data_IF_708365073256
#
_entry.id   IF_708365073256
#
_cell.length_a   1.000
_cell.length_b   1.000
_cell.length_c   1.000
_cell.angle_alpha   90.00
_cell.angle_beta   90.00
_cell.angle_gamma   90.00
#
_symmetry.space_group_name_H-M   'P 1'
#
loop_
_entity.id
_entity.type
_entity.pdbx_description
1 polymer ?
#
# COMPACT_ATOMS: atom_id res chain seq x y z
N UNK A 1 -24.31 -20.38 -38.65
CA UNK A 1 -25.06 -20.79 -37.03
C UNK A 1 -25.67 -22.24 -37.05
N UNK A 2 -24.56 -23.34 -36.37
CA UNK A 2 -24.62 -24.66 -36.03
C UNK A 2 -22.98 -24.60 -35.31
N UNK A 3 -23.05 -25.57 -34.00
CA UNK A 3 -23.87 -26.20 -33.48
C UNK A 3 -22.87 -27.09 -31.88
N UNK A 4 -23.79 -27.44 -31.16
CA UNK A 4 -23.06 -28.92 -30.15
C UNK A 4 -22.10 -28.18 -29.47
N UNK A 5 -21.76 -28.52 -28.07
CA UNK A 5 -20.88 -29.38 -27.27
C UNK A 5 -20.16 -30.73 -27.62
N UNK A 6 -19.08 -30.60 -27.01
CA UNK A 6 -18.64 -31.85 -26.70
C UNK A 6 -17.37 -31.40 -26.10
N UNK A 7 -18.00 -32.06 -24.72
CA UNK A 7 -16.72 -32.36 -23.73
C UNK A 7 -15.45 -33.69 -24.15
N UNK A 8 -14.30 -33.79 -23.18
CA UNK A 8 -13.52 -34.59 -23.69
C UNK A 8 -12.35 -34.37 -24.58
N UNK A 9 -11.10 -34.52 -24.21
CA UNK A 9 -10.42 -35.80 -23.51
C UNK A 9 -9.06 -35.29 -22.61
N UNK A 10 -9.53 -35.38 -21.20
CA UNK A 10 -8.56 -35.92 -20.19
C UNK A 10 -7.89 -36.94 -21.07
N UNK A 11 -6.87 -37.06 -20.75
CA UNK A 11 -5.27 -37.89 -21.13
C UNK A 11 -4.66 -37.51 -22.09
N UNK A 12 -3.16 -36.92 -21.26
CA UNK A 12 -1.73 -37.09 -21.96
C UNK A 12 -1.21 -37.20 -20.61
N UNK A 13 -0.60 -38.01 -19.65
CA UNK A 13 0.40 -38.34 -18.69
C UNK A 13 1.44 -39.10 -19.42
N UNK A 14 2.89 -38.40 -19.17
CA UNK A 14 4.33 -39.26 -18.98
C UNK A 14 4.92 -38.42 -20.33
N UNK A 15 5.42 -37.14 -19.85
CA UNK A 15 7.06 -37.16 -19.61
C UNK A 15 7.43 -35.79 -18.96
N UNK A 16 7.54 -36.06 -17.33
CA UNK A 16 8.49 -34.87 -16.68
C UNK A 16 9.83 -35.02 -17.16
N UNK A 17 10.52 -34.04 -17.59
CA UNK A 17 11.61 -33.98 -17.95
C UNK A 17 12.39 -34.55 -16.10
N UNK A 18 13.54 -35.80 -16.47
CA UNK A 18 14.42 -35.91 -15.27
C UNK A 18 15.28 -34.45 -14.25
N UNK A 19 14.47 -34.74 -12.75
CA UNK A 19 15.07 -33.69 -11.99
C UNK A 19 16.83 -33.78 -12.12
N UNK A 20 17.44 -33.04 -12.85
CA UNK A 20 18.73 -32.86 -12.99
C UNK A 20 18.98 -32.28 -11.37
N UNK A 21 19.70 -32.96 -10.28
CA UNK A 21 20.09 -32.40 -9.28
C UNK A 21 20.90 -30.92 -9.30
N UNK A 22 20.43 -29.64 -8.70
CA UNK A 22 20.62 -28.64 -8.84
C UNK A 22 21.85 -28.43 -7.89
N UNK A 23 23.08 -27.45 -8.47
CA UNK A 23 23.93 -27.43 -7.29
C UNK A 23 23.31 -26.27 -6.40
N UNK A 24 23.82 -26.40 -5.02
CA UNK A 24 22.99 -25.91 -4.37
C UNK A 24 23.44 -24.69 -4.39
N UNK A 25 22.38 -23.24 -4.84
CA UNK A 25 22.53 -22.43 -5.10
C UNK A 25 23.49 -21.32 -3.94
N UNK A 26 24.60 -21.14 -4.18
CA UNK A 26 25.19 -20.17 -3.37
C UNK A 26 24.07 -19.63 -2.56
N UNK A 27 23.77 -19.47 -1.40
CA UNK A 27 23.52 -18.33 -0.55
C UNK A 27 23.74 -16.62 -0.68
N UNK A 28 22.85 -15.91 -1.78
CA UNK A 28 23.04 -14.97 -1.81
C UNK A 28 22.68 -13.86 -0.31
N UNK A 29 23.59 -13.22 -0.52
CA UNK A 29 23.18 -12.55 0.98
C UNK A 29 21.94 -11.67 0.81
N UNK A 30 21.08 -11.66 1.00
CA UNK A 30 19.54 -10.88 1.04
C UNK A 30 20.03 -9.45 1.78
N UNK A 31 20.94 -8.71 0.75
CA UNK A 31 21.41 -7.25 1.42
C UNK A 31 20.00 -6.77 2.00
N UNK A 32 19.53 -6.68 2.78
CA UNK A 32 18.43 -5.68 2.88
C UNK A 32 18.57 -4.42 2.51
N UNK A 33 17.93 -4.63 1.03
CA UNK A 33 17.97 -3.01 0.33
C UNK A 33 16.27 -2.79 0.67
N UNK A 34 16.71 -1.42 1.75
CA UNK A 34 15.22 -0.49 1.87
C UNK A 34 14.86 -0.21 0.44
N UNK A 35 13.76 -0.64 0.32
CA UNK A 35 12.90 -0.51 -1.10
C UNK A 35 13.08 0.68 -1.11
N UNK A 36 13.41 1.85 -1.53
CA UNK A 36 13.01 3.26 -1.68
C UNK A 36 11.67 3.23 -2.92
N UNK A 37 10.98 4.12 -1.95
CA UNK A 37 9.79 4.45 -2.56
C UNK A 37 10.28 4.80 -4.80
N UNK A 38 9.50 4.16 -5.54
CA UNK A 38 9.81 4.80 -7.07
C UNK A 38 9.96 6.24 -6.98
N UNK A 39 10.69 6.55 -7.39
CA UNK A 39 10.67 8.23 -7.41
C UNK A 39 9.05 8.69 -7.89
N UNK A 40 8.81 10.04 -7.61
CA UNK A 40 7.38 10.24 -7.61
C UNK A 40 7.27 11.20 -9.16
N UNK A 41 5.90 10.77 -9.53
CA UNK A 41 5.92 10.88 -10.95
C UNK A 41 5.89 12.82 -11.16
N UNK A 42 6.16 13.13 -12.32
CA UNK A 42 6.05 13.89 -12.80
C UNK A 42 4.42 14.90 -12.17
N UNK A 43 4.50 16.25 -11.92
CA UNK A 43 2.55 16.32 -11.43
C UNK A 43 2.52 16.35 -10.57
N UNK A 44 2.88 15.05 -9.47
CA UNK A 44 2.42 15.35 -7.88
C UNK A 44 2.46 16.53 -7.43
N UNK A 45 1.43 17.05 -6.44
CA UNK A 45 1.57 17.68 -5.65
C UNK A 45 1.56 17.43 -4.44
N UNK A 46 2.44 17.56 -3.66
CA UNK A 46 2.30 17.62 -2.08
C UNK A 46 1.16 18.55 -1.41
N UNK A 47 0.38 17.86 -0.42
CA UNK A 47 -0.40 18.41 0.26
C UNK A 47 -0.65 18.51 1.79
N UNK A 48 0.77 17.46 1.85
CA UNK A 48 1.00 18.26 3.55
C UNK A 48 2.14 18.65 3.58
N UNK A 49 1.87 20.12 4.84
CA UNK A 49 3.04 20.82 4.52
C UNK A 49 4.27 20.42 5.66
N UNK A 50 4.29 19.40 6.00
CA UNK A 50 5.20 19.01 6.67
C UNK A 50 5.48 19.29 8.10
N UNK A 51 4.33 20.58 8.75
CA UNK A 51 4.74 21.46 10.21
C UNK A 51 3.24 21.19 11.13
N UNK A 52 2.24 21.27 9.97
CA UNK A 52 0.99 21.36 10.85
C UNK A 52 -0.32 20.87 10.44
N UNK A 53 -1.12 20.91 10.63
CA UNK A 53 -2.98 20.42 10.25
C UNK A 53 -3.59 21.56 9.57
N UNK A 54 -2.60 22.64 8.86
CA UNK A 54 -3.26 23.97 8.00
C UNK A 54 -3.76 23.07 6.91
N UNK A 55 -5.14 23.58 6.63
CA UNK A 55 -5.64 22.69 5.34
C UNK A 55 -6.31 20.91 5.90
N UNK A 56 -6.29 20.69 6.71
CA UNK A 56 -6.80 19.39 7.47
C UNK A 56 -8.04 19.64 8.53
N UNK A 57 -9.10 18.95 8.53
CA UNK A 57 -9.90 19.02 9.38
C UNK A 57 -10.14 17.44 10.47
N UNK A 58 -9.81 17.61 11.74
CA UNK A 58 -10.20 16.34 12.35
C UNK A 58 -10.08 16.42 14.19
N UNK A 59 -10.55 15.96 14.41
CA UNK A 59 -10.84 15.59 15.95
C UNK A 59 -9.21 15.92 16.45
N UNK A 60 -9.30 17.23 16.97
CA UNK A 60 -7.80 17.82 17.42
C UNK A 60 -7.50 16.57 18.64
N UNK A 61 -8.19 16.46 19.62
CA UNK A 61 -7.84 15.48 20.51
C UNK A 61 -7.22 14.05 20.03
N UNK A 62 -7.65 13.71 18.92
CA UNK A 62 -6.57 12.47 17.78
C UNK A 62 -5.73 12.60 16.87
N UNK A 63 -5.85 13.82 16.34
CA UNK A 63 -5.17 13.84 15.35
C UNK A 63 -3.91 14.93 15.17
N UNK A 64 -3.00 15.11 15.71
CA UNK A 64 -2.04 15.88 15.89
C UNK A 64 -0.60 15.75 14.87
N UNK A 65 0.29 16.68 14.59
CA UNK A 65 1.61 16.66 13.39
C UNK A 65 2.79 15.94 14.53
N UNK A 66 3.64 14.83 14.50
CA UNK A 66 4.45 14.55 15.14
C UNK A 66 5.85 13.81 14.34
N UNK A 67 6.73 14.74 14.58
CA UNK A 67 8.18 13.91 13.97
C UNK A 67 8.08 14.47 12.26
N UNK A 68 7.34 15.42 12.07
CA UNK A 68 6.36 15.51 10.79
C UNK A 68 6.16 15.01 9.76
N UNK A 69 4.66 14.43 10.76
CA UNK A 69 4.40 13.14 10.06
C UNK A 69 2.71 13.70 10.75
N UNK A 70 1.83 13.45 9.70
CA UNK A 70 0.44 13.24 10.36
C UNK A 70 -0.13 11.97 11.38
N UNK A 71 -0.06 12.21 12.79
CA UNK A 71 -0.35 11.08 13.47
C UNK A 71 -1.24 11.06 14.29
N UNK A 72 -2.47 10.16 13.82
CA UNK A 72 -3.77 9.70 14.48
C UNK A 72 -3.42 8.97 15.61
N UNK A 73 -4.54 9.83 17.01
CA UNK A 73 -3.91 8.09 18.37
C UNK A 73 -5.02 8.33 18.98
N UNK A 74 -4.93 7.23 19.41
CA UNK A 74 -5.96 6.43 20.87
C UNK A 74 -5.43 6.37 21.74
N UNK A 75 -5.97 6.77 22.84
CA UNK A 75 -5.16 6.06 24.29
C UNK A 75 -6.78 5.35 24.91
N UNK A 76 -6.46 4.84 26.42
CA UNK A 76 -7.63 4.09 27.05
C UNK A 76 -8.42 5.47 27.58
N UNK A 77 -7.74 6.59 27.47
CA UNK A 77 -8.41 8.40 28.01
C UNK A 77 -8.85 8.46 27.21
N UNK A 78 -7.92 8.90 25.67
CA UNK A 78 -8.42 9.72 24.84
C UNK A 78 -9.03 8.25 23.70
N UNK A 79 -10.44 7.57 24.11
CA UNK A 79 -10.70 7.13 23.16
C UNK A 79 -11.39 7.77 21.42
N UNK A 80 -11.29 7.04 20.41
CA UNK A 80 -12.33 7.44 19.47
C UNK A 80 -13.61 6.66 19.82
N UNK A 81 -14.75 7.01 19.51
CA UNK A 81 -16.01 6.77 20.03
C UNK A 81 -16.53 6.31 18.81
N UNK A 82 -15.47 5.59 18.09
CA UNK A 82 -15.92 5.13 16.66
C UNK A 82 -14.96 5.78 15.92
N UNK A 83 -15.66 5.27 14.45
CA UNK A 83 -14.51 5.83 13.33
C UNK A 83 -14.73 7.58 13.06
N UNK A 84 -13.25 7.65 12.93
CA UNK A 84 -12.79 9.82 13.22
C UNK A 84 -11.86 9.61 11.69
N UNK A 85 -12.21 10.55 11.27
CA UNK A 85 -11.43 11.05 9.93
C UNK A 85 -10.94 12.11 10.14
N UNK A 86 -9.23 12.19 9.55
CA UNK A 86 -8.52 13.26 8.94
C UNK A 86 -8.59 13.62 7.73
N UNK A 87 -9.56 15.08 7.43
CA UNK A 87 -10.06 15.47 5.98
C UNK A 87 -8.92 16.45 5.51
N UNK A 88 -8.54 16.00 4.53
CA UNK A 88 -7.65 17.29 3.31
C UNK A 88 -8.85 18.51 2.69
N UNK A 89 -8.72 19.45 3.41
CA UNK A 89 -10.17 20.36 2.65
C UNK A 89 -9.87 21.77 1.55
N UNK A 90 -8.56 21.54 1.26
CA UNK A 90 -7.69 22.62 0.32
C UNK A 90 -8.45 22.57 -1.23
N UNK A 91 -9.29 21.48 -1.15
CA UNK A 91 -9.95 20.86 -2.61
C UNK A 91 -10.87 20.52 -2.67
N UNK A 92 -11.04 20.04 -4.53
CA UNK A 92 -12.23 18.96 -4.80
C UNK A 92 -11.35 17.96 -5.35
N UNK A 93 -11.12 16.98 -5.14
CA UNK A 93 -10.74 15.77 -6.28
C UNK A 93 -11.94 14.98 -6.86
N UNK A 94 -11.33 14.78 -7.85
CA UNK A 94 -11.60 13.51 -8.59
C UNK A 94 -11.09 12.23 -9.25
N UNK A 95 -10.47 12.14 -10.18
CA UNK A 95 -9.81 11.29 -10.28
C UNK A 95 -8.51 11.42 -9.98
N UNK A 96 -7.74 10.85 -9.07
CA UNK A 96 -6.29 11.06 -8.60
C UNK A 96 -5.49 10.04 -7.88
N UNK A 97 -3.78 10.22 -8.13
CA UNK A 97 -3.24 9.02 -7.61
C UNK A 97 -2.43 10.09 -6.21
N UNK A 98 -3.06 8.74 -4.90
CA UNK A 98 -2.62 9.32 -4.08
C UNK A 98 -1.44 8.38 -3.54
N UNK A 99 -0.02 8.95 -3.54
CA UNK A 99 1.22 7.95 -3.06
C UNK A 99 1.64 8.70 -1.17
N UNK A 100 1.66 7.92 -0.23
CA UNK A 100 1.94 8.31 1.01
C UNK A 100 2.61 7.09 1.66
N UNK A 101 3.15 7.72 2.76
CA UNK A 101 4.03 6.30 3.52
C UNK A 101 3.07 6.38 5.20
N UNK A 102 2.68 5.15 5.65
CA UNK A 102 2.23 5.43 6.62
C UNK A 102 3.43 4.15 7.54
N UNK A 103 2.87 4.16 9.14
CA UNK A 103 3.75 3.23 9.74
C UNK A 103 2.41 2.92 10.69
N UNK A 104 2.09 1.70 11.43
CA UNK A 104 1.29 1.89 12.01
C UNK A 104 2.00 0.71 13.33
N UNK A 105 1.85 0.85 14.64
CA UNK A 105 2.17 0.00 15.82
C UNK A 105 1.45 -0.57 16.42
#
# INVERSE_FOLDING_TARGET
MIRCLMLVALTALLALPTRAAEPHAARVPVLLATALAPPEPAGMRTIFNGKDLSGWDGDPRLWSVQDGAIHGETTAENRANGNTFILWKEGTTKDFELRLSFRCN
#
